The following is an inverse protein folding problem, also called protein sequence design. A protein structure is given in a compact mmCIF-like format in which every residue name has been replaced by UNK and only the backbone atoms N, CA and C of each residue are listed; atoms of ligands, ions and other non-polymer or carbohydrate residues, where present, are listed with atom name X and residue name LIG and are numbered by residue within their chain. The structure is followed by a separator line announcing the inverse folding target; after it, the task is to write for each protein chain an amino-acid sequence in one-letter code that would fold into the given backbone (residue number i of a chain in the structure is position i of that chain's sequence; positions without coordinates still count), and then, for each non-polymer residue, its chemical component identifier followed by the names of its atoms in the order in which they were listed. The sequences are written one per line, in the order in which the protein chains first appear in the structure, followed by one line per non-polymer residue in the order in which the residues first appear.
data_IF_119037355412
#
_entry.id   IF_119037355412
#
_cell.length_a   1.000
_cell.length_b   1.000
_cell.length_c   1.000
_cell.angle_alpha   90.00
_cell.angle_beta   90.00
_cell.angle_gamma   90.00
#
_symmetry.space_group_name_H-M   'P 1'
#
loop_
_entity.id
_entity.type
_entity.pdbx_description
1 polymer ?
2 water ?
#
# COMPACT_ATOMS: atom_id res chain seq x y z
N UNK A 3 28.02 8.12 23.54
CA UNK A 3 26.79 8.82 23.95
C UNK A 3 25.78 8.72 22.79
N UNK A 4 25.18 7.55 22.60
CA UNK A 4 24.30 7.33 21.42
C UNK A 4 23.02 8.17 21.43
N UNK A 5 22.73 8.79 20.30
CA UNK A 5 21.55 9.67 20.17
C UNK A 5 20.22 8.96 20.14
N UNK A 6 19.15 9.69 20.41
CA UNK A 6 17.79 9.11 20.45
C UNK A 6 17.51 8.37 19.14
N UNK A 7 17.67 9.04 18.02
CA UNK A 7 17.33 8.45 16.71
C UNK A 7 18.37 7.41 16.28
N UNK A 8 19.62 7.61 16.67
CA UNK A 8 20.73 6.70 16.31
C UNK A 8 20.44 5.31 16.87
N UNK A 9 20.06 5.24 18.14
CA UNK A 9 19.71 3.97 18.82
C UNK A 9 18.55 3.28 18.08
N UNK A 10 17.44 4.00 17.88
CA UNK A 10 16.25 3.43 17.17
C UNK A 10 16.65 2.94 15.77
N UNK A 11 17.31 3.77 14.99
CA UNK A 11 17.74 3.40 13.62
C UNK A 11 18.61 2.14 13.68
N UNK A 12 19.49 2.05 14.66
CA UNK A 12 20.43 0.92 14.77
C UNK A 12 19.70 -0.38 15.10
N UNK A 13 18.65 -0.31 15.90
CA UNK A 13 17.98 -1.55 16.35
C UNK A 13 17.22 -2.24 15.21
N UNK A 14 16.87 -1.50 14.16
CA UNK A 14 16.01 -2.03 13.07
C UNK A 14 16.82 -2.31 11.82
N UNK A 15 18.08 -1.90 11.77
CA UNK A 15 18.89 -2.07 10.55
C UNK A 15 18.90 -3.53 10.08
N UNK A 16 19.03 -4.48 11.01
CA UNK A 16 19.10 -5.93 10.69
C UNK A 16 17.78 -6.45 10.12
N UNK A 17 16.67 -5.77 10.41
CA UNK A 17 15.34 -6.21 9.93
C UNK A 17 15.03 -5.65 8.54
N UNK A 18 15.88 -4.74 8.03
CA UNK A 18 15.64 -4.09 6.71
C UNK A 18 16.63 -4.65 5.69
N UNK A 19 16.20 -4.86 4.45
CA UNK A 19 17.08 -5.52 3.44
C UNK A 19 16.99 -4.80 2.10
N UNK A 20 18.05 -4.91 1.30
CA UNK A 20 18.03 -4.36 -0.07
C UNK A 20 17.37 -5.40 -1.00
N UNK A 21 16.58 -4.95 -1.96
CA UNK A 21 15.92 -5.84 -2.96
C UNK A 21 16.36 -5.39 -4.35
N UNK A 22 17.03 -6.26 -5.10
CA UNK A 22 17.58 -5.92 -6.44
C UNK A 22 16.97 -6.81 -7.52
N UNK A 23 16.41 -6.20 -8.54
CA UNK A 23 15.82 -6.93 -9.68
C UNK A 23 16.62 -6.57 -10.94
N UNK A 24 17.39 -7.52 -11.46
CA UNK A 24 18.27 -7.23 -12.61
C UNK A 24 17.90 -8.07 -13.83
N UNK A 25 18.26 -7.61 -15.02
CA UNK A 25 18.08 -8.37 -16.27
C UNK A 25 19.37 -8.19 -17.07
N UNK A 26 19.33 -8.45 -18.36
CA UNK A 26 20.52 -8.24 -19.22
C UNK A 26 20.72 -6.74 -19.42
N UNK A 27 19.64 -5.96 -19.56
CA UNK A 27 19.79 -4.53 -19.93
C UNK A 27 19.11 -3.59 -18.93
N UNK A 28 18.92 -4.05 -17.69
CA UNK A 28 18.33 -3.16 -16.66
C UNK A 28 18.56 -3.67 -15.25
N UNK A 29 18.42 -2.78 -14.27
CA UNK A 29 18.49 -3.14 -12.85
C UNK A 29 17.56 -2.22 -12.10
N UNK A 30 16.88 -2.71 -11.06
CA UNK A 30 15.99 -1.87 -10.24
C UNK A 30 16.27 -2.22 -8.78
N UNK A 31 16.17 -1.24 -7.89
CA UNK A 31 16.57 -1.46 -6.47
C UNK A 31 15.55 -0.85 -5.52
N UNK A 32 15.40 -1.48 -4.35
CA UNK A 32 14.43 -1.01 -3.37
C UNK A 32 14.75 -1.53 -1.99
N UNK A 33 13.92 -1.15 -1.04
CA UNK A 33 14.11 -1.59 0.35
C UNK A 33 12.93 -2.47 0.77
N UNK A 34 13.13 -3.28 1.78
CA UNK A 34 12.09 -4.20 2.27
C UNK A 34 12.31 -4.55 3.72
N UNK A 35 11.37 -5.27 4.32
CA UNK A 35 11.46 -5.56 5.77
C UNK A 35 11.10 -7.00 6.10
N UNK A 36 11.90 -7.63 6.94
CA UNK A 36 11.65 -9.02 7.42
C UNK A 36 10.49 -8.99 8.42
N UNK A 37 9.37 -9.59 8.06
CA UNK A 37 8.14 -9.62 8.92
C UNK A 37 7.90 -11.03 9.47
N UNK A 38 8.50 -12.06 8.86
CA UNK A 38 8.32 -13.46 9.30
C UNK A 38 9.66 -14.19 9.37
N UNK A 39 9.88 -14.99 10.41
CA UNK A 39 11.13 -15.76 10.60
C UNK A 39 11.35 -16.86 9.58
N UNK A 40 10.30 -17.29 8.91
CA UNK A 40 10.43 -18.30 7.84
C UNK A 40 11.11 -17.68 6.62
N UNK A 41 11.09 -16.36 6.53
CA UNK A 41 11.84 -15.67 5.46
C UNK A 41 10.96 -14.75 4.63
N UNK A 42 9.90 -14.24 5.24
CA UNK A 42 8.91 -13.41 4.49
C UNK A 42 9.34 -11.94 4.52
N UNK A 43 9.42 -11.34 3.34
CA UNK A 43 9.89 -9.94 3.22
C UNK A 43 8.83 -9.12 2.49
N UNK A 44 8.48 -7.99 3.08
CA UNK A 44 7.45 -7.11 2.48
C UNK A 44 8.10 -5.86 1.89
N UNK A 45 7.67 -5.45 0.70
CA UNK A 45 8.17 -4.24 0.03
C UNK A 45 7.01 -3.61 -0.75
N UNK A 46 7.30 -2.63 -1.60
CA UNK A 46 6.26 -2.07 -2.47
C UNK A 46 6.15 -2.90 -3.74
N UNK A 47 5.00 -2.85 -4.40
CA UNK A 47 4.78 -3.56 -5.67
C UNK A 47 5.61 -2.91 -6.79
N UNK A 48 5.72 -1.58 -6.80
CA UNK A 48 6.48 -0.83 -7.83
C UNK A 48 7.96 -1.22 -7.86
N UNK A 49 8.50 -1.58 -6.70
CA UNK A 49 9.93 -2.02 -6.62
C UNK A 49 10.13 -3.27 -7.49
N UNK A 50 9.19 -4.22 -7.46
CA UNK A 50 9.35 -5.53 -8.16
C UNK A 50 8.38 -5.66 -9.33
N UNK A 51 7.60 -4.62 -9.64
CA UNK A 51 6.59 -4.65 -10.72
C UNK A 51 7.17 -5.26 -11.98
N UNK A 52 8.32 -4.75 -12.40
CA UNK A 52 8.91 -5.20 -13.68
C UNK A 52 9.25 -6.70 -13.64
N UNK A 53 9.89 -7.17 -12.58
CA UNK A 53 10.26 -8.59 -12.43
C UNK A 53 9.01 -9.48 -12.41
N UNK A 54 7.89 -8.98 -11.90
CA UNK A 54 6.64 -9.75 -11.81
C UNK A 54 5.97 -9.87 -13.19
N UNK A 55 6.12 -8.84 -14.02
CA UNK A 55 5.44 -8.78 -15.34
C UNK A 55 6.34 -9.38 -16.42
N UNK A 56 7.65 -9.47 -16.16
CA UNK A 56 8.65 -10.04 -17.09
C UNK A 56 9.55 -11.01 -16.32
N UNK A 57 9.01 -12.12 -15.74
CA UNK A 57 9.80 -13.04 -14.90
C UNK A 57 10.84 -13.90 -15.62
N UNK A 58 10.73 -14.03 -16.94
CA UNK A 58 11.68 -14.85 -17.74
C UNK A 58 13.03 -14.15 -17.86
N UNK A 59 13.07 -12.84 -17.63
CA UNK A 59 14.31 -12.05 -17.89
C UNK A 59 14.86 -11.43 -16.60
N UNK A 60 14.03 -11.27 -15.59
CA UNK A 60 14.44 -10.60 -14.33
C UNK A 60 14.77 -11.59 -13.21
N UNK A 61 15.86 -11.29 -12.49
CA UNK A 61 16.29 -12.10 -11.33
C UNK A 61 16.25 -11.19 -10.10
N UNK A 62 15.61 -11.66 -9.04
CA UNK A 62 15.49 -10.85 -7.81
C UNK A 62 16.40 -11.44 -6.72
N UNK A 63 17.17 -10.59 -6.05
CA UNK A 63 18.04 -10.99 -4.95
C UNK A 63 17.82 -10.09 -3.74
N UNK A 64 17.98 -10.63 -2.56
CA UNK A 64 17.86 -9.84 -1.32
C UNK A 64 19.26 -9.72 -0.71
N UNK A 65 19.67 -8.51 -0.37
CA UNK A 65 21.00 -8.27 0.24
C UNK A 65 20.77 -7.91 1.71
N UNK A 66 21.36 -8.66 2.62
CA UNK A 66 21.13 -8.46 4.08
C UNK A 66 22.09 -7.43 4.66
N UNK A 67 21.92 -7.12 5.94
CA UNK A 67 22.79 -6.15 6.64
C UNK A 67 24.23 -6.65 6.64
N UNK A 68 24.44 -7.97 6.80
CA UNK A 68 25.79 -8.57 6.85
C UNK A 68 26.35 -8.84 5.45
N UNK A 69 25.89 -8.13 4.43
CA UNK A 69 26.40 -8.29 3.05
C UNK A 69 25.89 -9.52 2.33
N UNK A 70 25.30 -10.45 3.07
CA UNK A 70 24.76 -11.71 2.49
C UNK A 70 23.74 -11.42 1.39
N UNK A 71 23.94 -12.04 0.22
CA UNK A 71 22.99 -11.90 -0.91
C UNK A 71 22.30 -13.25 -1.10
N UNK A 72 20.97 -13.26 -1.08
CA UNK A 72 20.20 -14.51 -1.20
C UNK A 72 19.17 -14.36 -2.33
N UNK A 73 18.97 -15.39 -3.20
CA UNK A 73 17.90 -15.33 -4.19
C UNK A 73 16.55 -15.20 -3.48
N UNK A 74 15.62 -14.49 -4.09
CA UNK A 74 14.28 -14.32 -3.51
C UNK A 74 13.19 -14.80 -4.45
N UNK A 75 12.07 -15.20 -3.88
CA UNK A 75 10.92 -15.67 -4.68
C UNK A 75 9.68 -14.82 -4.40
N UNK A 76 8.98 -14.40 -5.45
CA UNK A 76 7.73 -13.60 -5.30
C UNK A 76 6.60 -14.49 -4.80
N UNK A 77 6.01 -14.14 -3.68
CA UNK A 77 4.86 -14.91 -3.13
C UNK A 77 3.57 -14.34 -3.72
N UNK A 78 3.41 -13.03 -3.62
CA UNK A 78 2.22 -12.35 -4.16
C UNK A 78 2.42 -10.87 -4.23
N UNK A 79 1.53 -10.16 -4.93
CA UNK A 79 1.62 -8.69 -5.05
C UNK A 79 0.25 -8.05 -5.16
N UNK A 80 0.14 -6.83 -4.65
CA UNK A 80 -1.13 -6.08 -4.69
C UNK A 80 -0.82 -4.71 -5.25
N UNK A 81 -1.01 -4.46 -6.57
CA UNK A 81 -0.83 -3.12 -7.12
C UNK A 81 -1.82 -2.15 -6.46
N UNK A 82 -2.93 -2.65 -5.94
CA UNK A 82 -3.99 -1.78 -5.38
C UNK A 82 -3.55 -1.19 -4.04
N UNK A 83 -2.73 -1.90 -3.28
CA UNK A 83 -2.16 -1.33 -2.03
C UNK A 83 -0.66 -1.03 -2.21
N UNK A 84 -0.09 -1.24 -3.39
CA UNK A 84 1.37 -1.07 -3.62
C UNK A 84 2.14 -1.93 -2.61
N UNK A 85 1.75 -3.19 -2.48
CA UNK A 85 2.44 -4.10 -1.54
C UNK A 85 2.83 -5.38 -2.27
N UNK A 86 3.93 -5.98 -1.86
CA UNK A 86 4.37 -7.26 -2.44
C UNK A 86 5.09 -8.06 -1.35
N UNK A 87 4.96 -9.38 -1.40
CA UNK A 87 5.62 -10.26 -0.39
C UNK A 87 6.66 -11.14 -1.08
N UNK A 88 7.89 -11.11 -0.59
CA UNK A 88 8.95 -12.01 -1.09
C UNK A 88 9.26 -13.07 -0.02
N UNK A 89 9.96 -14.12 -0.41
CA UNK A 89 10.33 -15.22 0.49
C UNK A 89 11.74 -15.69 0.15
N UNK A 90 12.62 -15.70 1.15
CA UNK A 90 13.98 -16.26 0.97
C UNK A 90 13.94 -17.63 1.68
N UNK A 91 14.62 -18.62 1.12
CA UNK A 91 14.47 -19.99 1.65
C UNK A 91 15.61 -20.40 2.57
N UNK A 92 15.28 -21.05 3.67
CA UNK A 92 16.28 -21.64 4.60
C UNK A 92 17.39 -20.66 4.97
N UNK A 93 17.05 -19.52 5.55
CA UNK A 93 18.09 -18.56 6.04
C UNK A 93 18.00 -18.53 7.57
N UNK A 94 19.07 -18.91 8.26
CA UNK A 94 19.00 -19.04 9.74
C UNK A 94 19.16 -17.74 10.53
N UNK A 95 18.53 -17.66 11.70
CA UNK A 95 18.68 -16.50 12.63
C UNK A 95 18.38 -15.15 11.95
N UNK A 96 17.21 -15.00 11.36
CA UNK A 96 16.81 -13.68 10.78
C UNK A 96 16.38 -12.78 11.94
N UNK A 97 16.57 -11.46 11.81
CA UNK A 97 16.02 -10.53 12.82
C UNK A 97 14.67 -10.04 12.29
N UNK A 98 13.58 -10.52 12.87
CA UNK A 98 12.23 -10.19 12.38
C UNK A 98 11.80 -8.86 12.99
N UNK A 99 11.27 -7.96 12.17
CA UNK A 99 10.81 -6.65 12.66
C UNK A 99 9.70 -6.77 13.69
N UNK A 100 9.69 -5.83 14.64
CA UNK A 100 8.61 -5.78 15.65
C UNK A 100 7.48 -4.94 15.04
N UNK A 101 6.38 -5.59 14.68
CA UNK A 101 5.25 -4.90 14.02
C UNK A 101 4.39 -4.16 15.04
N UNK A 102 4.03 -2.92 14.71
CA UNK A 102 3.23 -2.11 15.62
C UNK A 102 1.75 -2.10 15.33
N UNK A 103 1.04 -1.16 15.95
CA UNK A 103 -0.41 -0.98 15.71
C UNK A 103 -0.62 0.45 15.16
N UNK A 104 -0.96 0.57 13.88
CA UNK A 104 -1.15 1.89 13.23
C UNK A 104 -2.39 2.63 13.76
N UNK A 105 -3.29 1.94 14.44
CA UNK A 105 -4.50 2.57 15.04
C UNK A 105 -4.09 3.46 16.21
N UNK A 106 -2.95 3.18 16.82
CA UNK A 106 -2.51 3.93 18.03
C UNK A 106 -1.51 5.02 17.66
N UNK A 107 -1.41 5.36 16.38
CA UNK A 107 -0.51 6.47 15.95
C UNK A 107 -1.28 7.79 16.05
N UNK A 108 -0.58 8.85 16.41
CA UNK A 108 -1.20 10.18 16.54
C UNK A 108 -0.42 11.23 15.77
N UNK A 109 -1.09 12.31 15.41
CA UNK A 109 -0.39 13.43 14.73
C UNK A 109 0.62 14.01 15.72
N UNK A 110 1.86 14.19 15.31
CA UNK A 110 2.93 14.75 16.15
C UNK A 110 3.92 13.69 16.56
N UNK A 111 3.53 12.43 16.40
CA UNK A 111 4.42 11.30 16.74
C UNK A 111 5.70 11.37 15.91
N UNK A 112 6.85 11.34 16.60
CA UNK A 112 8.15 11.37 15.92
C UNK A 112 8.39 10.02 15.26
N UNK A 113 9.00 10.04 14.09
CA UNK A 113 9.19 8.79 13.32
C UNK A 113 10.50 8.80 12.53
N UNK A 114 10.93 7.63 12.11
CA UNK A 114 12.08 7.53 11.18
C UNK A 114 11.59 6.79 9.92
N UNK A 115 12.08 7.18 8.76
CA UNK A 115 11.78 6.49 7.49
C UNK A 115 13.08 5.78 7.11
N UNK A 116 13.17 4.49 7.43
CA UNK A 116 14.44 3.75 7.30
C UNK A 116 14.60 3.04 5.96
N UNK A 117 15.67 3.35 5.25
CA UNK A 117 16.05 2.62 4.03
C UNK A 117 17.09 1.58 4.36
N UNK A 118 17.29 0.59 3.49
CA UNK A 118 18.22 -0.52 3.78
C UNK A 118 19.66 -0.02 3.72
N UNK A 119 20.45 -0.07 4.81
CA UNK A 119 21.81 0.47 4.82
C UNK A 119 22.65 0.06 3.61
N UNK A 120 22.45 -1.16 3.09
CA UNK A 120 23.28 -1.66 1.97
C UNK A 120 22.70 -1.23 0.61
N UNK A 121 21.91 -0.15 0.56
CA UNK A 121 21.41 0.33 -0.74
C UNK A 121 22.29 1.41 -1.34
N UNK A 122 22.36 1.48 -2.66
CA UNK A 122 23.20 2.48 -3.36
C UNK A 122 23.00 3.88 -2.77
N UNK A 123 21.81 4.44 -2.91
CA UNK A 123 21.48 5.77 -2.35
C UNK A 123 20.48 5.59 -1.21
N UNK A 124 20.75 4.63 -0.34
CA UNK A 124 19.87 4.41 0.85
C UNK A 124 19.81 5.67 1.73
N UNK A 125 18.64 5.93 2.32
CA UNK A 125 18.43 7.12 3.17
C UNK A 125 17.67 6.82 4.46
N UNK A 126 18.08 7.42 5.57
CA UNK A 126 17.31 7.34 6.83
C UNK A 126 16.84 8.79 7.10
N UNK A 127 15.54 8.98 7.21
CA UNK A 127 14.97 10.33 7.37
C UNK A 127 14.16 10.42 8.64
N UNK A 128 14.09 11.62 9.21
CA UNK A 128 13.37 11.84 10.48
C UNK A 128 12.28 12.89 10.29
N UNK A 129 11.19 12.69 11.01
CA UNK A 129 10.11 13.66 11.00
C UNK A 129 9.02 13.29 11.98
N UNK A 130 7.84 13.83 11.74
CA UNK A 130 6.66 13.56 12.58
C UNK A 130 5.49 13.06 11.71
N UNK A 131 4.51 12.40 12.32
CA UNK A 131 3.26 11.99 11.62
C UNK A 131 2.44 13.28 11.43
N UNK A 132 2.16 13.64 10.19
CA UNK A 132 1.50 14.93 9.87
C UNK A 132 0.00 14.76 9.64
N UNK A 133 -0.44 13.57 9.30
CA UNK A 133 -1.84 13.30 9.01
C UNK A 133 -2.10 11.80 9.04
N UNK A 134 -3.31 11.43 9.40
CA UNK A 134 -3.69 10.01 9.39
C UNK A 134 -4.87 9.84 8.43
N UNK A 135 -4.99 8.65 7.85
CA UNK A 135 -6.14 8.36 6.96
C UNK A 135 -6.18 9.43 5.87
N UNK A 136 -5.06 9.59 5.20
CA UNK A 136 -4.94 10.58 4.10
C UNK A 136 -4.96 9.81 2.78
N UNK A 137 -6.09 9.74 2.04
CA UNK A 137 -6.08 9.15 0.71
C UNK A 137 -5.02 9.80 -0.19
N UNK A 138 -4.19 9.00 -0.83
CA UNK A 138 -3.10 9.50 -1.71
C UNK A 138 -3.05 8.70 -3.00
N UNK A 139 -3.12 9.35 -4.20
CA UNK A 139 -2.95 8.61 -5.44
C UNK A 139 -1.49 8.16 -5.64
N UNK A 140 -1.32 7.03 -6.32
CA UNK A 140 0.03 6.51 -6.65
C UNK A 140 0.05 6.14 -8.14
N UNK A 141 1.12 6.46 -8.83
CA UNK A 141 1.27 6.08 -10.26
C UNK A 141 1.66 4.60 -10.37
N UNK A 142 1.15 3.89 -11.38
CA UNK A 142 1.51 2.48 -11.64
C UNK A 142 2.84 2.41 -12.34
N UNK A 143 3.76 1.58 -11.82
CA UNK A 143 5.13 1.51 -12.38
C UNK A 143 5.08 1.13 -13.85
N UNK A 144 4.67 -0.09 -14.16
CA UNK A 144 4.71 -0.50 -15.58
C UNK A 144 3.34 -0.61 -16.19
N UNK A 145 2.85 -1.84 -16.37
CA UNK A 145 1.49 -2.09 -16.88
C UNK A 145 0.53 -2.04 -15.70
N UNK A 146 1.05 -1.70 -14.53
CA UNK A 146 0.25 -1.75 -13.29
C UNK A 146 -0.79 -0.63 -13.20
N UNK A 147 -1.89 -0.89 -12.51
CA UNK A 147 -2.98 0.11 -12.34
C UNK A 147 -2.56 1.21 -11.37
N UNK A 148 -2.92 2.45 -11.68
CA UNK A 148 -2.70 3.55 -10.71
C UNK A 148 -3.71 3.28 -9.59
N UNK A 149 -3.36 3.63 -8.36
CA UNK A 149 -4.26 3.36 -7.23
C UNK A 149 -4.33 4.57 -6.30
N UNK A 150 -5.04 4.41 -5.19
CA UNK A 150 -5.13 5.43 -4.13
C UNK A 150 -5.07 4.63 -2.81
N UNK A 151 -4.27 5.06 -1.87
CA UNK A 151 -4.19 4.37 -0.56
C UNK A 151 -4.60 5.31 0.57
N UNK A 152 -5.11 4.77 1.68
CA UNK A 152 -5.44 5.57 2.88
C UNK A 152 -4.15 5.63 3.69
N UNK A 153 -3.37 6.66 3.46
CA UNK A 153 -2.02 6.67 4.02
C UNK A 153 -1.81 7.41 5.33
N UNK A 154 -0.63 7.21 5.89
CA UNK A 154 -0.15 8.01 7.02
C UNK A 154 0.76 9.03 6.32
N UNK A 155 0.55 10.30 6.56
CA UNK A 155 1.40 11.34 5.95
C UNK A 155 2.45 11.74 6.98
N UNK A 156 3.65 12.03 6.51
CA UNK A 156 4.77 12.44 7.41
C UNK A 156 5.62 13.52 6.75
N UNK A 157 6.24 14.37 7.56
CA UNK A 157 7.16 15.41 7.03
C UNK A 157 8.58 14.83 6.89
N UNK A 158 8.76 13.55 7.21
CA UNK A 158 10.05 12.88 6.95
C UNK A 158 10.11 12.61 5.45
N UNK A 159 11.30 12.69 4.87
CA UNK A 159 11.38 12.54 3.40
C UNK A 159 11.29 11.06 3.00
N UNK A 160 10.40 10.77 2.07
CA UNK A 160 10.30 9.39 1.50
C UNK A 160 10.73 9.52 0.04
N UNK A 161 11.76 8.77 -0.33
CA UNK A 161 12.35 8.89 -1.68
C UNK A 161 12.73 7.49 -2.17
N UNK A 162 13.51 7.41 -3.25
CA UNK A 162 13.96 6.10 -3.81
C UNK A 162 14.79 5.35 -2.77
N UNK A 163 15.55 6.05 -1.94
CA UNK A 163 16.44 5.40 -0.98
C UNK A 163 15.77 4.75 0.22
N UNK A 164 14.51 5.08 0.51
CA UNK A 164 13.81 4.44 1.65
C UNK A 164 12.45 3.83 1.26
N UNK A 165 12.03 3.99 0.01
CA UNK A 165 10.77 3.36 -0.46
C UNK A 165 10.80 1.84 -0.24
N UNK A 166 9.72 1.29 0.31
CA UNK A 166 9.61 -0.14 0.62
C UNK A 166 10.11 -0.44 2.00
N UNK A 167 10.88 0.49 2.55
CA UNK A 167 11.40 0.33 3.91
C UNK A 167 10.38 0.68 4.96
N UNK A 168 10.68 0.42 6.27
CA UNK A 168 9.72 0.68 7.28
C UNK A 168 9.61 2.12 7.78
N UNK A 169 8.42 2.52 8.18
CA UNK A 169 8.26 3.79 8.92
C UNK A 169 8.25 3.29 10.35
N UNK A 170 9.06 3.90 11.20
CA UNK A 170 9.31 3.36 12.56
C UNK A 170 8.97 4.37 13.66
N UNK A 171 8.30 3.87 14.69
CA UNK A 171 7.98 4.74 15.84
C UNK A 171 9.20 4.85 16.77
N UNK A 172 9.01 5.50 17.90
CA UNK A 172 10.10 5.72 18.86
C UNK A 172 10.33 4.47 19.73
N UNK A 173 9.54 3.42 19.52
CA UNK A 173 9.75 2.13 20.23
C UNK A 173 10.36 1.10 19.26
N UNK A 174 10.90 1.56 18.12
CA UNK A 174 11.49 0.67 17.08
C UNK A 174 10.44 -0.29 16.50
N UNK A 175 9.19 0.13 16.48
CA UNK A 175 8.09 -0.70 15.92
C UNK A 175 7.67 -0.17 14.54
N UNK A 176 7.48 -1.06 13.57
CA UNK A 176 7.05 -0.67 12.21
C UNK A 176 5.58 -0.24 12.28
N UNK A 177 5.31 1.01 12.00
CA UNK A 177 3.91 1.52 11.99
C UNK A 177 3.47 1.72 10.53
N UNK A 178 4.37 1.45 9.59
CA UNK A 178 4.05 1.61 8.18
C UNK A 178 5.12 1.21 7.20
N UNK A 179 4.76 1.21 5.92
CA UNK A 179 5.70 0.83 4.83
C UNK A 179 5.83 2.04 3.91
N UNK A 180 7.02 2.57 3.85
CA UNK A 180 7.30 3.77 3.04
C UNK A 180 7.00 3.52 1.56
N UNK A 181 6.30 4.46 0.92
CA UNK A 181 6.08 4.39 -0.54
C UNK A 181 6.41 5.76 -1.18
N UNK A 182 7.42 5.80 -2.04
CA UNK A 182 7.80 7.03 -2.76
C UNK A 182 7.15 7.07 -4.15
N UNK A 183 6.25 6.14 -4.43
CA UNK A 183 5.54 6.11 -5.73
C UNK A 183 4.37 7.08 -5.77
N UNK A 193 5.74 15.55 3.09
CA UNK A 193 5.45 15.14 1.70
C UNK A 193 5.75 13.66 1.61
N UNK A 194 5.95 13.02 2.76
CA UNK A 194 6.17 11.57 2.82
C UNK A 194 4.87 10.80 3.03
N UNK A 195 4.76 9.63 2.42
CA UNK A 195 3.55 8.79 2.54
C UNK A 195 3.92 7.33 2.84
N UNK A 196 3.20 6.74 3.78
CA UNK A 196 3.40 5.34 4.14
C UNK A 196 2.06 4.59 4.16
N UNK A 197 2.11 3.29 3.88
CA UNK A 197 0.90 2.44 3.99
C UNK A 197 0.85 1.96 5.44
N UNK A 198 -0.29 2.09 6.16
CA UNK A 198 -0.35 1.71 7.57
C UNK A 198 -0.06 0.23 7.85
N UNK A 199 0.56 -0.06 8.99
CA UNK A 199 0.98 -1.46 9.32
C UNK A 199 -0.26 -2.35 9.42
N UNK A 200 -1.37 -1.82 9.88
CA UNK A 200 -2.56 -2.69 10.08
C UNK A 200 -3.07 -3.17 8.72
N UNK A 201 -3.05 -2.29 7.72
CA UNK A 201 -3.45 -2.68 6.35
C UNK A 201 -2.43 -3.65 5.76
N UNK A 202 -1.14 -3.39 5.94
CA UNK A 202 -0.10 -4.31 5.45
C UNK A 202 -0.26 -5.70 6.07
N UNK A 203 -0.61 -5.80 7.33
CA UNK A 203 -0.82 -7.09 8.03
C UNK A 203 -1.96 -7.85 7.34
N UNK A 204 -3.03 -7.15 7.01
CA UNK A 204 -4.18 -7.77 6.32
C UNK A 204 -3.76 -8.27 4.93
N UNK A 205 -3.14 -7.42 4.12
CA UNK A 205 -2.76 -7.76 2.71
C UNK A 205 -1.65 -8.82 2.67
N UNK A 206 -0.66 -8.72 3.55
CA UNK A 206 0.42 -9.71 3.63
C UNK A 206 -0.12 -11.11 3.94
N UNK A 207 -1.11 -11.22 4.81
CA UNK A 207 -1.66 -12.54 5.20
C UNK A 207 -2.33 -13.20 4.00
N UNK A 208 -3.06 -12.42 3.21
CA UNK A 208 -3.73 -12.97 2.01
C UNK A 208 -2.68 -13.38 0.98
N UNK A 209 -1.62 -12.58 0.86
CA UNK A 209 -0.60 -12.86 -0.17
C UNK A 209 0.22 -14.09 0.21
N UNK A 210 0.60 -14.23 1.46
CA UNK A 210 1.32 -15.45 1.91
C UNK A 210 0.44 -16.68 1.67
N UNK A 211 -0.81 -16.62 2.09
CA UNK A 211 -1.71 -17.80 2.02
C UNK A 211 -2.24 -18.09 0.63
N UNK A 212 -2.73 -17.08 -0.10
CA UNK A 212 -3.43 -17.35 -1.38
C UNK A 212 -2.59 -17.01 -2.62
N UNK A 213 -1.47 -16.31 -2.45
CA UNK A 213 -0.66 -15.88 -3.58
C UNK A 213 -1.33 -14.71 -4.26
N UNK A 214 -2.42 -14.25 -3.65
CA UNK A 214 -3.21 -13.14 -4.22
C UNK A 214 -4.21 -12.58 -3.20
N UNK A 215 -4.87 -11.50 -3.59
CA UNK A 215 -5.85 -10.82 -2.71
C UNK A 215 -7.01 -10.30 -3.58
N UNK A 216 -8.21 -10.29 -3.03
CA UNK A 216 -9.43 -9.87 -3.77
C UNK A 216 -9.94 -8.56 -3.18
N UNK A 217 -10.20 -7.60 -4.06
CA UNK A 217 -10.70 -6.28 -3.63
C UNK A 217 -12.10 -6.06 -4.20
N UNK A 218 -12.99 -5.29 -3.52
CA UNK A 218 -14.31 -5.02 -4.07
C UNK A 218 -14.31 -4.12 -5.32
N UNK A 219 -15.36 -4.26 -6.14
CA UNK A 219 -15.54 -3.42 -7.35
C UNK A 219 -17.02 -3.08 -7.54
N UNK A 220 -17.29 -1.91 -8.11
CA UNK A 220 -18.68 -1.43 -8.31
C UNK A 220 -18.89 -1.10 -9.80
N UNK A 221 -17.86 -0.65 -10.51
CA UNK A 221 -17.94 -0.37 -11.96
C UNK A 221 -18.16 1.09 -12.25
N UNK A 222 -17.54 1.95 -11.47
CA UNK A 222 -17.78 3.41 -11.59
C UNK A 222 -16.46 4.13 -11.83
N UNK A 223 -16.42 5.04 -12.79
CA UNK A 223 -15.25 5.92 -12.95
C UNK A 223 -15.71 7.25 -12.40
N UNK A 224 -14.97 7.81 -11.45
CA UNK A 224 -15.39 9.08 -10.82
C UNK A 224 -14.44 10.24 -11.11
N UNK A 225 -14.97 11.45 -11.14
CA UNK A 225 -14.15 12.69 -11.21
C UNK A 225 -14.52 13.47 -9.95
N UNK A 226 -13.64 14.29 -9.40
CA UNK A 226 -13.96 15.02 -8.15
C UNK A 226 -14.74 16.31 -8.45
N UNK A 227 -15.70 16.66 -7.58
CA UNK A 227 -16.49 17.90 -7.73
C UNK A 227 -16.50 18.67 -6.41
N UNK A 228 -16.52 20.01 -6.48
CA UNK A 228 -16.58 20.84 -5.25
C UNK A 228 -17.35 22.14 -5.49
N UNK A 229 -18.47 22.32 -4.79
CA UNK A 229 -19.29 23.56 -4.91
C UNK A 229 -20.31 23.53 -3.77
N UNK A 230 -21.36 24.34 -3.87
CA UNK A 230 -22.45 24.33 -2.87
C UNK A 230 -23.73 23.78 -3.48
N UNK A 233 -20.20 18.46 -2.93
CA UNK A 233 -18.76 18.07 -2.79
C UNK A 233 -18.62 16.57 -2.65
N UNK A 234 -18.03 15.92 -3.65
CA UNK A 234 -17.89 14.46 -3.63
C UNK A 234 -17.30 13.93 -4.92
N UNK A 235 -17.71 12.74 -5.31
CA UNK A 235 -17.18 12.11 -6.53
C UNK A 235 -18.26 12.07 -7.60
N UNK A 236 -18.00 12.75 -8.71
CA UNK A 236 -18.96 12.82 -9.84
C UNK A 236 -18.83 11.57 -10.70
N UNK A 237 -19.93 10.87 -10.90
CA UNK A 237 -19.94 9.63 -11.72
C UNK A 237 -19.69 9.97 -13.18
N UNK A 238 -18.61 9.44 -13.75
CA UNK A 238 -18.26 9.69 -15.16
C UNK A 238 -18.76 8.54 -16.03
N UNK A 239 -18.23 7.33 -15.81
CA UNK A 239 -18.61 6.16 -16.63
C UNK A 239 -19.13 5.03 -15.74
N UNK A 240 -20.24 4.41 -16.14
CA UNK A 240 -20.76 3.22 -15.43
C UNK A 240 -20.66 2.07 -16.44
N UNK A 241 -20.02 0.97 -16.04
CA UNK A 241 -19.86 -0.20 -16.93
C UNK A 241 -21.18 -0.97 -17.02
N UNK A 242 -21.48 -1.56 -18.17
CA UNK A 242 -22.71 -2.35 -18.33
C UNK A 242 -22.67 -3.60 -17.46
N UNK A 243 -23.79 -3.99 -16.86
CA UNK A 243 -23.83 -5.18 -16.00
C UNK A 243 -22.99 -5.02 -14.75
N UNK A 244 -22.68 -3.78 -14.37
CA UNK A 244 -21.93 -3.50 -13.13
C UNK A 244 -22.87 -3.56 -11.93
N UNK A 245 -22.39 -3.82 -10.68
CA UNK A 245 -23.25 -3.70 -9.51
C UNK A 245 -23.78 -2.26 -9.43
N UNK A 246 -23.06 -1.31 -10.03
CA UNK A 246 -23.45 0.10 -10.00
C UNK A 246 -24.71 0.32 -10.81
N UNK A 247 -24.67 -0.08 -12.09
CA UNK A 247 -25.87 0.00 -12.96
C UNK A 247 -27.05 -0.79 -12.38
N UNK A 248 -26.80 -1.98 -11.85
CA UNK A 248 -27.87 -2.83 -11.26
C UNK A 248 -28.36 -2.28 -9.91
N UNK A 249 -27.70 -1.26 -9.37
CA UNK A 249 -28.14 -0.64 -8.10
C UNK A 249 -28.94 0.61 -8.37
N UNK A 250 -28.86 1.15 -9.59
CA UNK A 250 -29.63 2.35 -9.95
C UNK A 250 -28.75 3.54 -10.23
N UNK A 251 -27.46 3.44 -9.87
CA UNK A 251 -26.50 4.57 -10.09
C UNK A 251 -26.53 5.00 -11.55
N UNK A 252 -26.76 6.29 -11.75
CA UNK A 252 -26.75 6.86 -13.12
C UNK A 252 -25.52 7.74 -13.28
N UNK A 253 -25.18 8.05 -14.52
CA UNK A 253 -24.03 8.95 -14.79
C UNK A 253 -24.41 10.38 -14.41
N UNK A 254 -23.44 11.20 -13.98
CA UNK A 254 -23.65 12.62 -13.55
C UNK A 254 -24.09 12.70 -12.08
N UNK A 255 -24.16 11.57 -11.39
CA UNK A 255 -24.50 11.61 -9.93
C UNK A 255 -23.28 12.03 -9.12
N UNK A 256 -23.51 12.62 -7.95
CA UNK A 256 -22.39 13.01 -7.06
C UNK A 256 -22.41 12.10 -5.83
N UNK A 257 -21.47 11.18 -5.76
CA UNK A 257 -21.34 10.26 -4.60
C UNK A 257 -20.83 11.05 -3.40
N UNK A 258 -21.60 11.08 -2.31
CA UNK A 258 -21.25 11.89 -1.12
C UNK A 258 -20.97 10.97 0.08
N UNK A 259 -21.35 9.70 -0.01
CA UNK A 259 -21.13 8.71 1.06
C UNK A 259 -21.17 7.27 0.55
N UNK A 260 -20.12 6.47 0.83
CA UNK A 260 -20.06 5.03 0.46
C UNK A 260 -19.99 4.24 1.75
N UNK A 261 -21.03 3.46 2.02
CA UNK A 261 -21.14 2.75 3.30
C UNK A 261 -21.32 3.76 4.42
N UNK A 262 -20.49 3.65 5.44
CA UNK A 262 -20.54 4.58 6.59
C UNK A 262 -19.45 5.64 6.41
N UNK A 263 -18.89 5.76 5.21
CA UNK A 263 -17.76 6.69 5.00
C UNK A 263 -18.16 7.83 4.07
N UNK A 264 -18.09 9.05 4.57
CA UNK A 264 -18.34 10.23 3.72
C UNK A 264 -17.19 10.37 2.73
N UNK A 265 -17.50 10.86 1.53
CA UNK A 265 -16.49 10.95 0.44
C UNK A 265 -16.36 12.41 -0.02
N UNK A 266 -15.14 12.94 -0.02
CA UNK A 266 -14.90 14.34 -0.38
C UNK A 266 -14.52 14.44 -1.85
N UNK A 267 -14.03 13.36 -2.45
CA UNK A 267 -13.54 13.42 -3.85
C UNK A 267 -13.31 12.02 -4.45
N UNK A 268 -12.80 11.95 -5.68
CA UNK A 268 -12.51 10.68 -6.37
C UNK A 268 -11.52 9.83 -5.55
N UNK A 269 -10.56 10.46 -4.88
CA UNK A 269 -9.52 9.75 -4.09
C UNK A 269 -10.16 8.98 -2.92
N UNK A 270 -10.99 9.65 -2.12
CA UNK A 270 -11.64 9.01 -0.96
C UNK A 270 -12.67 7.97 -1.41
N UNK A 271 -13.25 8.15 -2.60
CA UNK A 271 -14.19 7.15 -3.16
C UNK A 271 -13.47 5.82 -3.33
N UNK A 272 -12.31 5.83 -3.98
CA UNK A 272 -11.55 4.57 -4.25
C UNK A 272 -11.24 3.85 -2.94
N UNK A 273 -10.78 4.58 -1.94
CA UNK A 273 -10.44 3.98 -0.62
C UNK A 273 -11.72 3.48 0.06
N UNK A 274 -12.83 4.20 -0.10
CA UNK A 274 -14.11 3.84 0.56
C UNK A 274 -14.66 2.53 -0.01
N UNK A 275 -14.46 2.32 -1.31
CA UNK A 275 -15.03 1.11 -1.98
C UNK A 275 -14.28 -0.12 -1.46
N UNK A 276 -12.98 0.02 -1.18
CA UNK A 276 -12.17 -1.14 -0.75
C UNK A 276 -12.42 -1.49 0.71
N UNK A 277 -13.15 -0.64 1.42
CA UNK A 277 -13.48 -0.91 2.84
C UNK A 277 -14.77 -1.73 2.91
N UNK A 278 -15.46 -1.88 1.78
CA UNK A 278 -16.76 -2.58 1.75
C UNK A 278 -16.60 -4.10 1.71
N UNK A 279 -17.66 -4.81 2.04
CA UNK A 279 -17.59 -6.28 2.08
C UNK A 279 -18.10 -6.88 0.77
N UNK A 280 -17.41 -7.86 0.24
CA UNK A 280 -17.86 -8.38 -1.08
C UNK A 280 -19.14 -9.20 -0.89
N UNK A 281 -20.15 -8.94 -1.72
CA UNK A 281 -21.38 -9.76 -1.68
C UNK A 281 -22.42 -9.30 -0.70
N UNK A 282 -22.08 -8.31 0.13
CA UNK A 282 -23.03 -7.79 1.12
C UNK A 282 -23.64 -6.49 0.57
N UNK A 283 -24.94 -6.31 0.74
CA UNK A 283 -25.59 -5.04 0.30
C UNK A 283 -24.99 -3.85 1.06
N UNK A 284 -24.78 -2.75 0.36
CA UNK A 284 -24.16 -1.57 0.96
C UNK A 284 -24.86 -0.30 0.47
N UNK A 285 -25.09 0.72 1.36
CA UNK A 285 -25.71 1.96 0.93
C UNK A 285 -24.81 2.97 0.22
N UNK A 286 -25.34 3.60 -0.82
CA UNK A 286 -24.60 4.67 -1.53
C UNK A 286 -25.51 5.90 -1.57
N UNK A 287 -25.04 7.04 -1.04
CA UNK A 287 -25.84 8.30 -1.09
C UNK A 287 -25.33 9.23 -2.18
N UNK A 288 -26.22 9.63 -3.08
CA UNK A 288 -25.85 10.46 -4.26
C UNK A 288 -26.75 11.69 -4.37
N UNK A 289 -26.23 12.80 -4.87
CA UNK A 289 -27.07 13.99 -5.15
C UNK A 289 -27.37 13.95 -6.64
N UNK A 290 -28.63 13.73 -7.03
CA UNK A 290 -29.02 13.57 -8.46
C UNK A 290 -29.87 14.75 -8.93
N UNK A 291 -29.31 15.67 -9.70
CA UNK A 291 -30.03 16.85 -10.24
C UNK A 291 -30.61 17.70 -9.10
N UNK A 292 -29.96 17.72 -7.93
CA UNK A 292 -30.45 18.48 -6.77
C UNK A 292 -31.00 17.60 -5.67
N UNK A 293 -31.65 16.51 -6.03
CA UNK A 293 -32.31 15.65 -5.02
C UNK A 293 -31.30 14.72 -4.35
N UNK A 294 -31.46 14.46 -3.05
CA UNK A 294 -30.57 13.52 -2.30
C UNK A 294 -31.13 12.11 -2.39
N UNK A 295 -30.41 11.22 -3.06
CA UNK A 295 -30.93 9.84 -3.31
C UNK A 295 -30.02 8.81 -2.64
N UNK A 296 -30.62 7.86 -1.95
CA UNK A 296 -29.84 6.75 -1.33
C UNK A 296 -30.15 5.47 -2.11
N UNK A 297 -29.13 4.83 -2.64
CA UNK A 297 -29.29 3.57 -3.40
C UNK A 297 -28.64 2.43 -2.60
N UNK A 298 -28.67 1.21 -3.15
CA UNK A 298 -28.09 0.02 -2.47
C UNK A 298 -27.32 -0.81 -3.51
N UNK A 299 -26.05 -1.09 -3.23
CA UNK A 299 -25.21 -1.91 -4.16
C UNK A 299 -24.61 -3.11 -3.46
N UNK A 300 -24.35 -4.17 -4.20
CA UNK A 300 -23.70 -5.37 -3.65
C UNK A 300 -22.37 -5.49 -4.39
N UNK A 301 -21.20 -5.36 -3.73
CA UNK A 301 -19.93 -5.32 -4.43
C UNK A 301 -19.44 -6.63 -5.03
N UNK A 302 -18.91 -6.54 -6.24
CA UNK A 302 -18.35 -7.71 -6.94
C UNK A 302 -16.88 -7.89 -6.58
N UNK A 303 -16.31 -9.11 -6.69
CA UNK A 303 -14.88 -9.28 -6.54
C UNK A 303 -14.15 -8.77 -7.79
N UNK A 304 -13.01 -8.11 -7.61
CA UNK A 304 -12.20 -7.66 -8.77
C UNK A 304 -11.71 -8.90 -9.52
N UNK A 305 -11.44 -9.98 -8.77
CA UNK A 305 -10.96 -11.26 -9.35
C UNK A 305 -11.86 -12.40 -8.82
N UNK A 306 -12.83 -12.84 -9.60
CA UNK A 306 -13.85 -13.84 -9.15
C UNK A 306 -13.26 -15.24 -8.94
N UNK A 307 -12.25 -15.59 -9.73
CA UNK A 307 -11.71 -16.97 -9.65
C UNK A 307 -10.90 -17.15 -8.37
N UNK A 308 -10.32 -16.07 -7.87
CA UNK A 308 -9.56 -16.11 -6.59
C UNK A 308 -10.51 -15.80 -5.45
N UNK A 309 -11.77 -15.50 -5.78
CA UNK A 309 -12.81 -15.31 -4.74
C UNK A 309 -13.80 -16.48 -4.82
#
# INVERSE_FOLDING_TARGET
MEPAGRFTKVAAAVADSVVTIESVSDQEGMQGSGVIVDGRGYIVTNNHVISEAANNPSQFKTTVVFNDGKEVPANLVGRDPKTDLAVLKVDNVDNLTVARLGDSSKVRVGDEVLAVGAPLGLRSTVTQGIVSALHRPVPLSGEGSDTDTVIDAIQTDASINHGNSGGPLIDMDAQVIGINTAGKSLSDSASGLGFAIPVNEMKLVANSLIKDGAIVHPTLGISTRSVSNAIASGAQVANVKAGSPAQKGGILENDVIVKVGNRAVADSDEFVVAVRQLAIGQDAPIEVVREGRHVTLTVKPDPDSTLEHHHHHH
#
